data_IF_479543304109
#
_entry.id   IF_479543304109
#
_cell.length_a   1.000
_cell.length_b   1.000
_cell.length_c   1.000
_cell.angle_alpha   90.00
_cell.angle_beta   90.00
_cell.angle_gamma   90.00
#
_symmetry.space_group_name_H-M   'P 1'
#
loop_
_entity.id
_entity.type
_entity.pdbx_description
1 polymer ?
#
# COMPACT_ATOMS: atom_id res chain seq x y z
N UNK A 1 14.06 19.89 39.84
CA UNK A 1 15.11 19.73 38.87
C UNK A 1 15.58 18.34 38.54
N UNK A 2 14.70 17.71 37.75
CA UNK A 2 14.95 16.58 37.08
C UNK A 2 15.74 16.48 35.89
N UNK A 3 16.84 15.70 36.22
CA UNK A 3 18.13 15.77 34.85
C UNK A 3 17.28 15.44 33.51
N UNK A 4 17.55 16.17 32.77
CA UNK A 4 17.23 15.92 30.87
C UNK A 4 18.41 14.43 30.77
N UNK A 5 18.28 13.56 31.29
CA UNK A 5 18.91 12.32 31.12
C UNK A 5 18.18 11.71 29.47
N UNK A 6 17.61 12.49 29.00
CA UNK A 6 16.75 11.93 28.10
C UNK A 6 17.81 12.63 26.35
N UNK A 7 18.35 13.29 26.94
CA UNK A 7 19.16 13.97 25.53
C UNK A 7 20.46 13.20 25.55
N UNK A 8 20.96 12.40 26.44
CA UNK A 8 22.47 11.51 25.94
C UNK A 8 21.62 10.10 25.72
N UNK A 9 20.82 9.49 26.32
CA UNK A 9 20.10 8.48 26.30
C UNK A 9 19.65 8.39 24.40
N UNK A 10 18.98 9.46 23.98
CA UNK A 10 18.02 9.92 22.57
C UNK A 10 19.77 9.44 21.62
N UNK A 11 20.26 10.59 22.28
CA UNK A 11 21.29 10.38 21.20
C UNK A 11 22.54 9.02 20.68
N UNK A 12 22.79 8.74 22.38
CA UNK A 12 23.43 7.10 22.32
C UNK A 12 22.36 6.07 20.75
N UNK A 13 21.16 6.64 21.10
CA UNK A 13 19.98 5.17 20.71
C UNK A 13 20.15 5.97 18.83
N UNK A 14 20.57 7.12 18.55
CA UNK A 14 20.65 7.58 16.73
C UNK A 14 22.40 7.01 16.51
N UNK A 15 22.87 7.60 17.57
CA UNK A 15 23.98 6.40 16.90
C UNK A 15 24.35 5.46 16.87
N UNK A 16 23.96 4.28 17.45
CA UNK A 16 23.46 3.08 17.60
C UNK A 16 22.60 2.67 16.55
N UNK A 17 21.63 3.31 16.04
CA UNK A 17 20.92 3.03 14.51
C UNK A 17 21.23 3.86 13.55
N UNK A 18 22.14 4.81 13.33
CA UNK A 18 23.54 5.35 12.62
C UNK A 18 24.17 4.34 12.07
N UNK A 19 24.91 3.81 12.81
CA UNK A 19 26.34 2.78 12.74
C UNK A 19 25.43 1.67 12.59
N UNK A 20 24.49 0.58 13.14
CA UNK A 20 23.63 -0.44 12.69
C UNK A 20 23.34 -0.36 11.22
N UNK A 21 22.62 0.86 11.21
CA UNK A 21 21.97 1.30 9.58
C UNK A 21 23.27 1.31 8.53
N UNK A 22 24.30 2.24 9.01
CA UNK A 22 25.17 2.14 7.92
C UNK A 22 26.32 0.69 7.77
N UNK A 23 25.77 0.22 8.53
CA UNK A 23 27.03 -1.21 9.01
C UNK A 23 26.38 -2.50 8.00
N UNK A 24 24.68 -2.34 8.23
CA UNK A 24 23.94 -2.78 7.42
C UNK A 24 24.08 -2.78 6.13
N UNK A 25 23.93 -1.72 5.66
CA UNK A 25 24.12 -0.68 4.41
C UNK A 25 25.08 -1.24 3.65
N UNK A 26 26.08 -0.80 4.39
CA UNK A 26 27.30 -1.42 3.96
C UNK A 26 27.85 -2.81 3.28
N UNK A 27 27.18 -3.85 4.35
CA UNK A 27 27.13 -5.14 4.49
C UNK A 27 26.19 -5.26 3.02
N UNK A 28 25.73 -4.89 2.50
CA UNK A 28 24.18 -4.87 1.63
C UNK A 28 25.06 -4.83 0.64
N UNK A 29 25.64 -3.52 0.60
CA UNK A 29 26.16 -3.71 -0.61
C UNK A 29 27.49 -4.09 -1.06
N UNK A 30 28.58 -4.85 -0.11
CA UNK A 30 29.61 -5.75 -0.34
C UNK A 30 28.94 -6.98 -0.90
N UNK A 31 28.22 -7.48 -0.14
CA UNK A 31 27.51 -8.49 -0.96
C UNK A 31 26.51 -7.98 -2.45
N UNK A 32 25.86 -6.79 -2.62
CA UNK A 32 25.71 -7.08 -3.87
C UNK A 32 26.76 -7.05 -5.01
N UNK A 33 28.31 -6.22 -4.79
CA UNK A 33 29.26 -6.64 -5.52
C UNK A 33 29.77 -7.83 -5.74
N UNK A 34 29.56 -8.55 -4.64
CA UNK A 34 29.89 -9.83 -5.44
C UNK A 34 29.10 -10.96 -6.22
N UNK A 35 27.88 -10.53 -7.06
CA UNK A 35 26.90 -10.75 -8.22
C UNK A 35 28.07 -10.41 -9.23
N UNK A 36 27.45 -11.12 -10.40
CA UNK A 36 28.15 -11.17 -11.79
C UNK A 36 27.87 -10.10 -12.37
N UNK A 37 28.54 -9.45 -13.37
CA UNK A 37 28.20 -7.89 -13.88
C UNK A 37 26.50 -7.97 -14.51
N UNK A 38 26.11 -9.05 -15.29
CA UNK A 38 24.96 -9.10 -15.46
C UNK A 38 23.86 -8.83 -14.58
N UNK A 39 24.17 -9.57 -13.19
CA UNK A 39 22.99 -9.35 -12.13
C UNK A 39 22.76 -8.15 -11.82
N UNK A 40 23.87 -7.04 -11.59
CA UNK A 40 24.11 -5.78 -11.28
C UNK A 40 23.67 -5.11 -12.34
N UNK A 41 23.59 -4.95 -13.87
CA UNK A 41 23.05 -4.66 -14.43
C UNK A 41 21.39 -4.76 -14.46
N UNK A 42 21.72 -5.98 -14.45
CA UNK A 42 19.34 -6.72 -14.28
C UNK A 42 18.76 -5.86 -12.84
N UNK A 43 19.62 -5.67 -11.26
CA UNK A 43 19.37 -5.11 -9.92
C UNK A 43 18.99 -3.60 -10.89
N UNK A 44 20.07 -2.92 -11.46
CA UNK A 44 20.34 -1.92 -11.63
C UNK A 44 18.89 -1.51 -12.52
N UNK A 45 18.87 -1.88 -13.31
CA UNK A 45 17.49 -1.66 -14.35
C UNK A 45 16.17 -1.72 -13.80
N UNK A 46 16.28 -2.61 -12.98
CA UNK A 46 14.84 -3.09 -11.77
C UNK A 46 14.74 -2.31 -11.40
N UNK A 47 15.44 -1.84 -10.03
CA UNK A 47 15.25 -0.67 -9.73
C UNK A 47 15.15 0.80 -10.53
N UNK A 48 15.92 1.16 -11.55
CA UNK A 48 15.57 2.67 -12.15
C UNK A 48 14.26 2.32 -12.42
N UNK A 49 14.04 1.17 -13.12
CA UNK A 49 12.55 1.34 -13.91
C UNK A 49 11.48 1.17 -13.26
N UNK A 50 11.57 0.28 -12.34
CA UNK A 50 10.52 0.71 -10.99
C UNK A 50 10.15 1.93 -10.27
N UNK A 51 11.39 2.45 -10.30
CA UNK A 51 11.36 3.62 -9.50
C UNK A 51 10.78 4.72 -10.77
N UNK A 52 10.95 4.80 -11.89
CA UNK A 52 10.78 5.75 -12.95
C UNK A 52 9.18 5.52 -13.58
N UNK A 53 8.74 4.14 -13.46
CA UNK A 53 7.74 4.10 -13.59
C UNK A 53 5.93 4.22 -12.76
N UNK A 54 7.29 4.35 -11.58
CA UNK A 54 5.98 4.21 -9.98
C UNK A 54 5.82 6.18 -10.21
N UNK A 55 7.14 7.09 -10.45
CA UNK A 55 7.31 8.29 -10.36
C UNK A 55 6.26 8.99 -11.46
N UNK A 56 7.37 8.56 -12.43
CA UNK A 56 6.52 9.12 -13.78
C UNK A 56 5.37 8.61 -14.16
N UNK A 57 4.68 7.34 -13.95
CA UNK A 57 3.57 7.18 -14.27
C UNK A 57 2.38 6.44 -13.56
N UNK A 58 2.54 6.36 -12.59
CA UNK A 58 1.93 5.78 -11.20
C UNK A 58 1.12 6.03 -10.63
N UNK A 59 2.03 7.64 -9.82
CA UNK A 59 1.75 8.49 -9.04
C UNK A 59 0.97 9.70 -9.82
N UNK A 60 1.25 10.19 -10.69
CA UNK A 60 0.73 11.32 -11.73
C UNK A 60 -0.61 10.32 -11.71
N UNK A 61 -1.16 8.77 -12.26
CA UNK A 61 -2.10 8.74 -12.68
C UNK A 61 -3.20 8.60 -11.52
N UNK A 62 -2.39 8.62 -9.93
CA UNK A 62 -3.46 7.93 -9.13
C UNK A 62 -3.69 9.34 -8.38
N UNK A 63 -3.12 10.55 -8.74
CA UNK A 63 -3.07 11.86 -8.51
C UNK A 63 -4.15 12.47 -9.61
N UNK A 64 -4.24 11.84 -10.37
CA UNK A 64 -5.63 12.42 -11.75
C UNK A 64 -6.99 11.72 -11.04
N UNK A 65 -6.55 9.95 -10.87
CA UNK A 65 -7.76 10.18 -10.62
C UNK A 65 -7.98 10.32 -9.11
N UNK A 66 -7.67 10.63 -8.15
CA UNK A 66 -7.85 11.06 -6.85
C UNK A 66 -8.45 12.33 -6.90
N UNK A 67 -7.70 13.40 -7.70
CA UNK A 67 -8.45 14.41 -8.16
C UNK A 67 -10.07 14.54 -8.89
N UNK A 68 -9.89 13.33 -9.77
CA UNK A 68 -11.10 13.50 -10.77
C UNK A 68 -12.10 12.80 -9.33
N UNK A 69 -12.07 11.62 -8.94
CA UNK A 69 -12.89 11.17 -7.92
C UNK A 69 -13.39 12.00 -6.77
N UNK A 70 -12.56 13.48 -6.33
CA UNK A 70 -13.20 14.38 -5.44
C UNK A 70 -14.36 14.99 -5.95
N UNK A 71 -14.56 15.49 -7.63
CA UNK A 71 -15.64 15.83 -8.44
C UNK A 71 -16.89 14.90 -8.41
N UNK A 72 -16.69 13.87 -7.80
CA UNK A 72 -17.92 13.18 -8.05
C UNK A 72 -17.96 11.95 -6.69
N UNK A 73 -17.38 11.89 -5.80
CA UNK A 73 -17.55 11.43 -4.60
C UNK A 73 -17.49 12.53 -3.14
N UNK A 74 -19.29 12.47 -3.12
CA UNK A 74 -19.41 12.59 -1.85
C UNK A 74 -18.34 12.36 -0.29
N UNK A 75 -18.16 13.18 0.37
CA UNK A 75 -16.99 13.63 1.15
C UNK A 75 -17.56 12.51 2.44
N UNK A 76 -18.33 11.89 2.59
CA UNK A 76 -18.34 10.41 2.94
C UNK A 76 -17.59 9.35 2.94
N UNK A 77 -17.77 9.13 1.21
CA UNK A 77 -17.28 7.66 0.18
C UNK A 77 -15.52 8.28 -0.07
N UNK A 78 -14.95 9.06 -0.16
CA UNK A 78 -13.96 9.47 -0.17
C UNK A 78 -13.19 8.91 0.51
N UNK A 79 -12.88 8.44 1.87
CA UNK A 79 -12.50 7.61 2.75
C UNK A 79 -12.00 6.48 2.62
N UNK A 80 -13.46 5.45 2.59
CA UNK A 80 -13.47 4.19 1.96
C UNK A 80 -13.66 4.10 0.39
N UNK A 81 -13.62 4.78 -0.30
CA UNK A 81 -13.22 4.74 -1.73
C UNK A 81 -11.92 4.55 -1.92
N UNK A 82 -11.38 5.61 -1.23
CA UNK A 82 -9.80 5.72 -1.34
C UNK A 82 -8.57 4.21 -0.84
N UNK A 83 -9.27 3.91 0.17
CA UNK A 83 -8.78 2.48 0.80
C UNK A 83 -8.98 1.31 -0.23
N UNK A 84 -10.20 0.98 -0.65
CA UNK A 84 -10.94 0.34 -2.00
C UNK A 84 -9.76 0.31 -3.27
N UNK A 85 -9.66 1.43 -3.02
CA UNK A 85 -9.20 1.35 -4.20
C UNK A 85 -7.34 0.65 -3.83
N UNK A 86 -6.82 0.94 -3.28
CA UNK A 86 -5.80 0.43 -2.75
C UNK A 86 -5.56 -0.50 -2.95
N UNK A 87 -6.18 -1.14 -1.68
CA UNK A 87 -6.59 -2.86 -1.94
C UNK A 87 -6.89 -3.23 -3.23
N UNK A 88 -7.73 -2.78 -4.14
CA UNK A 88 -7.59 -3.62 -5.53
C UNK A 88 -6.42 -3.42 -5.80
N UNK A 89 -5.74 -2.53 -6.15
CA UNK A 89 -4.50 -2.19 -6.75
C UNK A 89 -3.75 -3.05 -6.38
N UNK A 90 -3.54 -3.50 -5.18
CA UNK A 90 -2.61 -4.25 -4.76
C UNK A 90 -3.25 -6.08 -4.46
N UNK A 91 -4.03 -6.46 -4.68
CA UNK A 91 -4.87 -7.28 -4.96
C UNK A 91 -4.35 -7.84 -6.99
N UNK A 92 -4.56 -6.95 -7.57
CA UNK A 92 -4.01 -6.51 -8.91
C UNK A 92 -2.53 -7.42 -8.99
N UNK A 93 -1.98 -6.11 -8.67
CA UNK A 93 -0.50 -6.40 -8.22
C UNK A 93 -0.01 -7.93 -7.87
N UNK A 94 -0.78 -8.02 -6.89
CA UNK A 94 0.25 -9.52 -6.14
C UNK A 94 -0.43 -10.81 -7.36
N UNK A 95 -1.85 -10.75 -7.87
CA UNK A 95 -2.03 -11.49 -8.64
C UNK A 95 -1.43 -11.97 -9.72
N UNK A 96 -0.90 -10.73 -10.31
CA UNK A 96 -0.35 -10.37 -11.99
C UNK A 96 0.46 -11.82 -12.30
N UNK A 97 1.00 -12.11 -11.28
CA UNK A 97 2.41 -13.17 -11.78
C UNK A 97 1.28 -14.76 -11.78
N UNK A 98 0.24 -14.51 -10.88
CA UNK A 98 -0.57 -16.36 -11.12
C UNK A 98 -1.83 -15.94 -12.24
N UNK A 99 -2.10 -15.13 -12.52
CA UNK A 99 -3.30 -14.71 -13.17
C UNK A 99 -3.17 -15.75 -14.72
N UNK A 100 -1.97 -16.20 -15.28
CA UNK A 100 -2.08 -16.64 -16.79
C UNK A 100 -1.70 -18.21 -16.42
N UNK A 101 -1.40 -18.97 -14.99
CA UNK A 101 -1.02 -20.56 -14.76
C UNK A 101 0.27 -20.57 -15.94
N UNK A 102 1.06 -19.58 -16.56
CA UNK A 102 2.26 -19.88 -17.72
C UNK A 102 3.20 -20.71 -16.79
N UNK A 103 3.46 -20.33 -15.24
CA UNK A 103 4.64 -21.51 -14.58
C UNK A 103 3.81 -22.78 -13.85
N UNK A 104 2.53 -23.08 -14.43
CA UNK A 104 2.39 -24.44 -13.83
C UNK A 104 3.52 -25.56 -14.11
N UNK A 105 3.87 -25.99 -13.15
CA UNK A 105 4.26 -27.42 -13.55
C UNK A 105 3.98 -28.81 -13.66
N UNK A 106 3.90 -28.93 -14.77
CA UNK A 106 2.96 -30.35 -14.92
C UNK A 106 3.26 -31.82 -13.44
N UNK A 107 4.74 -31.63 -13.55
CA UNK A 107 5.41 -32.53 -12.89
C UNK A 107 4.45 -32.23 -11.30
N UNK A 108 4.25 -31.32 -11.17
CA UNK A 108 3.69 -30.84 -9.41
C UNK A 108 2.58 -30.08 -9.20
N UNK A 109 1.31 -31.06 -9.67
CA UNK A 109 -0.08 -29.85 -10.15
C UNK A 109 -0.56 -29.42 -8.57
N UNK A 110 0.53 -29.71 -7.64
CA UNK A 110 0.01 -28.55 -6.14
C UNK A 110 0.38 -26.65 -6.61
N UNK A 111 1.32 -26.71 -8.05
CA UNK A 111 1.66 -25.88 -8.32
C UNK A 111 0.58 -25.09 -9.26
N UNK A 112 -0.03 -24.13 -8.52
CA UNK A 112 -1.33 -22.83 -9.48
C UNK A 112 -2.02 -23.43 -9.69
N UNK A 113 -2.56 -24.81 -9.16
CA UNK A 113 -3.63 -25.61 -8.33
C UNK A 113 -5.25 -24.99 -8.91
N UNK A 114 -4.98 -23.56 -7.92
CA UNK A 114 -6.42 -22.76 -7.65
C UNK A 114 -6.77 -21.90 -9.29
N UNK A 115 -8.17 -21.60 -9.07
CA UNK A 115 -8.49 -20.75 -9.39
C UNK A 115 -8.27 -19.12 -9.48
N UNK A 116 -7.36 -18.67 -9.74
CA UNK A 116 -6.84 -17.54 -9.18
C UNK A 116 -7.85 -16.81 -9.48
N UNK A 117 -8.21 -16.47 -11.12
CA UNK A 117 -9.01 -15.21 -11.54
C UNK A 117 -10.43 -15.25 -10.68
N UNK A 118 -11.12 -16.55 -10.20
CA UNK A 118 -11.92 -16.64 -8.94
C UNK A 118 -11.72 -15.76 -8.21
N UNK A 119 -10.47 -16.46 -7.34
CA UNK A 119 -10.36 -15.54 -6.28
C UNK A 119 -10.53 -14.57 -6.07
N UNK A 120 -9.54 -14.04 -6.96
CA UNK A 120 -9.23 -12.38 -7.31
C UNK A 120 -10.80 -11.62 -7.18
N UNK A 121 -11.38 -11.94 -8.00
CA UNK A 121 -12.78 -11.46 -8.13
C UNK A 121 -13.70 -11.70 -7.51
N UNK A 122 -13.56 -12.70 -6.46
CA UNK A 122 -14.05 -12.36 -4.83
C UNK A 122 -13.62 -11.68 -3.90
N UNK A 123 -12.12 -11.81 -3.80
CA UNK A 123 -11.57 -10.79 -2.97
C UNK A 123 -11.95 -9.33 -3.31
N UNK A 124 -11.98 -8.75 -4.75
CA UNK A 124 -12.64 -7.21 -5.13
C UNK A 124 -13.51 -6.89 -4.41
N UNK A 125 -14.96 -8.00 -4.82
CA UNK A 125 -15.75 -8.06 -4.49
C UNK A 125 -15.80 -8.22 -2.80
N UNK A 126 -15.45 -9.10 -1.83
CA UNK A 126 -15.27 -8.51 -0.55
C UNK A 126 -14.92 -6.94 -0.59
N UNK A 127 -13.62 -6.53 -0.76
CA UNK A 127 -13.35 -5.18 -1.04
C UNK A 127 -14.16 -4.42 -1.20
N UNK A 128 -14.86 -3.96 -1.67
CA UNK A 128 -15.80 -3.31 -2.23
C UNK A 128 -17.54 -3.45 -1.61
N UNK A 129 -17.42 -4.61 -1.08
CA UNK A 129 -18.63 -4.70 -0.17
C UNK A 129 -18.39 -4.43 0.90
N UNK A 130 -17.24 -4.27 1.60
CA UNK A 130 -16.43 -3.58 2.79
C UNK A 130 -16.66 -2.49 2.92
N UNK A 131 -16.42 -1.47 1.52
CA UNK A 131 -16.44 0.03 1.13
C UNK A 131 -17.99 0.78 1.58
N UNK A 132 -18.67 -0.33 1.06
CA UNK A 132 -19.66 -0.28 1.06
C UNK A 132 -20.44 0.05 1.91
N UNK A 133 -20.38 -0.75 3.12
CA UNK A 133 -20.80 -1.13 4.57
C UNK A 133 -20.08 0.31 4.98
N UNK A 134 -18.65 0.54 5.01
CA UNK A 134 -18.51 1.86 5.74
C UNK A 134 -19.14 2.95 5.28
N UNK A 135 -19.03 3.09 4.06
CA UNK A 135 -19.47 4.59 3.28
C UNK A 135 -21.02 4.61 4.16
N UNK A 136 -21.75 3.50 4.17
CA UNK A 136 -23.16 3.87 4.84
C UNK A 136 -23.06 4.29 6.33
N UNK A 137 -22.22 3.13 7.00
CA UNK A 137 -22.11 3.78 8.50
C UNK A 137 -21.83 5.48 8.73
N UNK A 138 -20.65 5.54 7.87
CA UNK A 138 -20.10 6.84 8.07
C UNK A 138 -21.51 7.96 7.39
N UNK A 139 -22.56 7.70 6.69
CA UNK A 139 -23.40 8.58 6.32
C UNK A 139 -24.49 8.33 7.03
N UNK A 140 -24.67 7.50 8.00
CA UNK A 140 -25.42 6.90 9.16
C UNK A 140 -24.92 7.86 10.41
N UNK A 141 -23.85 8.25 10.29
CA UNK A 141 -23.24 9.06 12.13
C UNK A 141 -23.14 9.93 11.53
N UNK A 142 -23.07 10.73 10.37
CA UNK A 142 -23.68 12.33 9.75
C UNK A 142 -24.66 12.49 9.96
N UNK A 143 -25.91 11.70 9.88
CA UNK A 143 -26.89 11.98 9.90
C UNK A 143 -27.46 12.17 11.29
N UNK A 144 -26.84 11.35 12.35
CA UNK A 144 -27.27 11.00 13.86
C UNK A 144 -26.36 12.76 14.17
N UNK A 145 -25.52 12.87 13.58
CA UNK A 145 -24.74 14.01 14.21
C UNK A 145 -25.41 15.48 14.10
N UNK A 146 -26.34 15.47 12.48
CA UNK A 146 -27.37 16.54 12.47
C UNK A 146 -27.99 16.60 13.62
N UNK A 147 -28.61 15.62 13.62
CA UNK A 147 -29.90 15.75 14.44
C UNK A 147 -29.73 15.74 15.76
N UNK A 148 -28.82 15.77 16.56
CA UNK A 148 -28.49 15.94 17.73
C UNK A 148 -28.28 17.54 17.82
N UNK A 149 -27.29 18.14 16.33
CA UNK A 149 -27.35 19.86 16.86
C UNK A 149 -28.40 20.64 16.57
N UNK A 150 -29.44 20.12 16.13
CA UNK A 150 -30.41 20.72 15.42
C UNK A 150 -31.73 21.01 17.10
N UNK A 151 -31.44 19.39 17.68
CA UNK A 151 -32.15 19.94 19.03
C UNK A 151 -31.37 20.38 20.16
N UNK A 152 -30.17 20.68 19.86
CA UNK A 152 -29.68 21.77 20.96
C UNK A 152 -29.86 23.21 20.27
N UNK A 153 -30.28 23.46 19.25
CA UNK A 153 -30.42 24.49 18.69
C UNK A 153 -32.30 25.31 19.08
N UNK A 154 -33.05 24.26 19.37
CA UNK A 154 -34.18 24.62 19.82
C UNK A 154 -34.18 25.11 21.27
N UNK A 155 -34.11 26.53 21.14
CA UNK A 155 -34.55 27.24 23.08
C UNK A 155 -35.60 26.87 24.00
#
# INVERSE_FOLDING_TARGET
MAFDDRGPIMTAVRLLLLLVGGWLGWYGIALLLDFPRADLISIVLWFAGGILLHDAVFAPLCAAVGASARRFLPGAWWGPAACGAVCTVALLAIAAPVLDRGHAMPDNPTVLDRNYPLGLVAAVVLVWVLVGAAGAAQLADRRRRRDTTTQRSTP
#
